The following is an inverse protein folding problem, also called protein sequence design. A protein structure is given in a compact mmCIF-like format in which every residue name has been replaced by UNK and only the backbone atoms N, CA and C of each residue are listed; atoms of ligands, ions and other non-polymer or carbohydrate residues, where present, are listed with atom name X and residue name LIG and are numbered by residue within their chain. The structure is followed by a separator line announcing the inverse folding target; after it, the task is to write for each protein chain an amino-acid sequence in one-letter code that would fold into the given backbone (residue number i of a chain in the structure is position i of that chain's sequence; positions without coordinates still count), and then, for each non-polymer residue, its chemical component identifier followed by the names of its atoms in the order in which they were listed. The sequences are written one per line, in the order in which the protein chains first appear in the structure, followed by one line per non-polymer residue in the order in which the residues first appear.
data_IF_601339920804
#
_entry.id   IF_601339920804
#
_cell.length_a   1.000
_cell.length_b   1.000
_cell.length_c   1.000
_cell.angle_alpha   90.00
_cell.angle_beta   90.00
_cell.angle_gamma   90.00
#
_symmetry.space_group_name_H-M   'P 1'
#
loop_
_entity.id
_entity.type
_entity.pdbx_description
1 polymer ?
#
# COMPACT_ATOMS: atom_id res chain seq x y z
N UNK A 1 -12.07 14.42 -50.24
CA UNK A 1 -11.83 14.90 -48.66
C UNK A 1 -12.29 14.38 -47.54
N UNK A 2 -13.73 14.31 -47.61
CA UNK A 2 -14.70 13.63 -46.48
C UNK A 2 -14.32 12.29 -45.80
N UNK A 3 -13.78 11.25 -46.67
CA UNK A 3 -13.24 10.08 -46.27
C UNK A 3 -11.92 9.65 -45.62
N UNK A 4 -10.86 10.86 -45.93
CA UNK A 4 -9.79 11.45 -44.92
C UNK A 4 -10.06 11.66 -43.70
N UNK A 5 -10.93 12.51 -43.55
CA UNK A 5 -11.11 12.88 -42.36
C UNK A 5 -11.98 12.41 -41.43
N UNK A 6 -12.63 11.49 -42.06
CA UNK A 6 -12.84 10.21 -41.19
C UNK A 6 -12.35 9.54 -40.57
N UNK A 7 -11.03 8.61 -41.62
CA UNK A 7 -10.36 7.67 -41.11
C UNK A 7 -8.67 8.66 -40.13
N UNK A 8 -8.54 9.81 -39.88
CA UNK A 8 -8.17 10.58 -38.80
C UNK A 8 -8.92 10.39 -37.81
N UNK A 9 -10.19 10.77 -37.93
CA UNK A 9 -11.11 10.62 -36.42
C UNK A 9 -11.04 9.10 -36.47
N UNK A 10 -11.21 8.34 -36.96
CA UNK A 10 -11.05 7.12 -36.38
C UNK A 10 -9.70 6.52 -35.75
N UNK A 11 -8.71 6.72 -36.12
CA UNK A 11 -7.26 6.63 -35.80
C UNK A 11 -7.08 7.36 -34.53
N UNK A 12 -7.54 9.01 -34.38
CA UNK A 12 -7.82 9.56 -33.47
C UNK A 12 -8.32 8.81 -31.95
N UNK A 13 -9.59 8.33 -32.46
CA UNK A 13 -10.33 7.53 -31.46
C UNK A 13 -9.71 6.28 -30.85
N UNK A 14 -8.96 5.57 -31.56
CA UNK A 14 -8.37 4.28 -31.25
C UNK A 14 -7.60 4.75 -30.29
N UNK A 15 -6.56 5.67 -30.67
CA UNK A 15 -5.26 6.47 -29.76
C UNK A 15 -5.82 6.66 -28.46
N UNK A 16 -7.18 7.62 -28.45
CA UNK A 16 -7.65 7.82 -26.94
C UNK A 16 -8.01 6.47 -26.42
N UNK A 17 -8.35 5.35 -26.82
CA UNK A 17 -8.93 4.31 -26.29
C UNK A 17 -8.11 2.96 -25.84
N UNK A 18 -6.47 3.37 -26.72
CA UNK A 18 -5.97 2.84 -26.15
C UNK A 18 -4.99 3.12 -25.04
N UNK A 19 -5.37 4.79 -24.77
CA UNK A 19 -4.17 5.26 -23.38
C UNK A 19 -5.22 5.42 -22.61
N UNK A 20 -6.58 5.25 -22.69
CA UNK A 20 -7.33 4.90 -21.59
C UNK A 20 -6.88 3.32 -21.04
N UNK A 21 -7.13 2.86 -21.84
CA UNK A 21 -6.92 1.27 -21.08
C UNK A 21 -5.57 0.91 -20.49
N UNK A 22 -4.85 1.58 -21.02
CA UNK A 22 -3.19 2.19 -20.40
C UNK A 22 -3.76 2.55 -18.90
N UNK A 23 -4.17 3.83 -18.67
CA UNK A 23 -4.39 4.38 -17.64
C UNK A 23 -5.22 3.81 -16.86
N UNK A 24 -6.34 2.90 -17.45
CA UNK A 24 -6.98 1.79 -16.53
C UNK A 24 -5.82 0.43 -15.99
N UNK A 25 -5.51 0.14 -16.82
CA UNK A 25 -4.15 -0.94 -16.56
C UNK A 25 -3.05 -0.31 -14.82
N UNK A 26 -2.92 0.50 -15.25
CA UNK A 26 -2.11 1.45 -14.28
C UNK A 26 -2.67 2.07 -12.53
N UNK A 27 -3.81 2.38 -13.03
CA UNK A 27 -4.73 2.54 -11.95
C UNK A 27 -5.16 1.39 -10.93
N UNK A 28 -5.46 0.31 -11.86
CA UNK A 28 -5.36 -1.20 -11.20
C UNK A 28 -4.64 -1.51 -10.52
N UNK A 29 -3.06 -1.25 -10.86
CA UNK A 29 -1.99 -1.84 -10.43
C UNK A 29 -1.97 -1.14 -9.00
N UNK A 30 -2.26 0.44 -9.04
CA UNK A 30 -2.04 1.19 -8.00
C UNK A 30 -2.99 1.02 -6.65
N UNK A 31 -4.11 0.57 -7.19
CA UNK A 31 -5.19 0.32 -6.52
C UNK A 31 -5.06 -1.11 -5.51
N UNK A 32 -4.20 -2.10 -6.39
CA UNK A 32 -3.87 -3.50 -5.78
C UNK A 32 -2.52 -3.21 -4.55
N UNK A 33 -1.53 -1.94 -4.73
CA UNK A 33 -0.68 -1.72 -4.31
C UNK A 33 -1.34 -1.13 -3.09
N UNK A 34 -2.13 -0.14 -2.48
CA UNK A 34 -2.68 0.47 -1.84
C UNK A 34 -3.68 -0.87 -0.82
N UNK A 35 -4.08 -1.35 -1.27
CA UNK A 35 -4.96 -2.68 -0.56
C UNK A 35 -3.69 -3.34 0.38
N UNK A 36 -2.77 -3.83 -0.29
CA UNK A 36 -1.83 -4.86 -0.01
C UNK A 36 -1.26 -3.92 1.35
N UNK A 37 -0.38 -2.73 1.36
CA UNK A 37 -0.16 -2.20 2.09
C UNK A 37 -0.95 -1.44 3.39
N UNK A 38 -2.77 -1.83 3.25
CA UNK A 38 -3.52 -1.30 3.73
C UNK A 38 -3.83 -2.87 4.76
N UNK A 39 -3.84 -3.52 4.01
CA UNK A 39 -3.76 -4.79 4.99
C UNK A 39 -2.71 -5.31 5.73
N UNK A 40 -1.40 -5.43 5.70
CA UNK A 40 0.03 -5.05 6.59
C UNK A 40 -0.41 -4.19 7.27
N UNK A 41 -0.68 -2.90 7.53
CA UNK A 41 -1.18 -1.91 8.40
C UNK A 41 -2.22 -2.27 9.51
N UNK A 42 -3.12 -3.19 9.11
CA UNK A 42 -4.22 -3.49 9.76
C UNK A 42 -3.88 -4.64 10.05
N UNK A 43 -3.12 -5.82 10.21
CA UNK A 43 -2.48 -6.68 10.44
C UNK A 43 -1.50 -5.79 11.80
N UNK A 44 -0.67 -5.42 11.49
CA UNK A 44 0.37 -4.96 12.20
C UNK A 44 -0.84 -4.02 13.70
N UNK A 45 -1.54 -3.61 13.42
CA UNK A 45 -2.16 -2.84 14.40
C UNK A 45 -2.95 -4.19 15.05
N UNK A 46 -3.38 -4.97 14.43
CA UNK A 46 -4.25 -6.22 15.67
C UNK A 46 -3.40 -6.59 15.95
N UNK A 47 -1.62 -7.11 15.61
CA UNK A 47 -0.64 -7.56 16.23
C UNK A 47 -0.53 -6.99 17.84
N UNK A 48 -0.22 -5.34 17.49
CA UNK A 48 0.45 -4.57 18.41
C UNK A 48 -0.79 -4.37 19.86
N UNK A 49 -2.52 -4.34 19.34
CA UNK A 49 -3.12 -4.57 20.27
C UNK A 49 -3.14 -5.80 21.08
N UNK A 50 -3.25 -7.12 20.51
CA UNK A 50 -3.25 -8.40 21.00
C UNK A 50 -1.96 -8.75 21.73
N UNK A 51 -0.93 -8.42 21.64
CA UNK A 51 0.42 -8.35 22.03
C UNK A 51 0.42 -7.16 23.85
N UNK A 52 0.35 -5.94 23.59
CA UNK A 52 -0.20 -5.04 24.44
C UNK A 52 -1.02 -5.93 25.64
N UNK A 53 -2.60 -6.22 25.21
CA UNK A 53 -3.04 -7.06 26.28
C UNK A 53 -2.46 -8.25 26.91
N UNK A 54 -1.83 -8.87 26.02
CA UNK A 54 -0.85 -9.97 26.26
C UNK A 54 0.30 -9.52 27.79
N UNK A 55 1.00 -8.59 27.69
CA UNK A 55 1.69 -8.44 28.36
C UNK A 55 0.98 -7.19 29.28
N UNK A 56 0.41 -6.44 29.54
CA UNK A 56 -0.46 -5.69 30.57
C UNK A 56 -0.64 -6.16 31.83
N UNK A 57 -0.48 -7.69 31.83
CA UNK A 57 -0.36 -8.88 33.30
C UNK A 57 0.86 -9.01 33.61
N UNK A 58 2.06 -9.07 32.68
CA UNK A 58 3.78 -9.12 33.00
C UNK A 58 4.08 -8.70 33.72
N UNK A 59 4.90 -8.72 34.94
CA UNK A 59 5.07 -7.80 35.87
C UNK A 59 6.74 -7.51 35.27
N UNK A 60 7.36 -6.15 35.56
CA UNK A 60 8.44 -5.55 35.34
C UNK A 60 10.10 -6.33 35.80
N UNK A 61 9.74 -7.52 35.12
CA UNK A 61 11.03 -8.57 35.73
C UNK A 61 12.86 -7.95 35.59
N UNK A 62 12.88 -6.97 34.96
CA UNK A 62 14.28 -6.34 34.69
C UNK A 62 14.30 -4.63 35.11
N UNK A 63 15.14 -4.34 35.85
CA UNK A 63 15.38 -3.35 36.32
C UNK A 63 16.35 -2.50 35.88
N UNK A 64 16.52 -1.25 36.11
CA UNK A 64 18.05 -0.63 35.50
C UNK A 64 19.22 -1.02 36.34
N UNK A 65 18.81 -2.06 37.87
CA UNK A 65 19.77 -2.07 38.50
C UNK A 65 20.35 -3.56 38.34
N UNK A 66 19.75 -4.37 37.37
CA UNK A 66 20.07 -5.69 36.90
C UNK A 66 21.15 -5.09 35.41
N UNK A 67 21.24 -4.29 35.13
CA UNK A 67 22.45 -3.77 33.86
C UNK A 67 24.24 -3.87 34.17
N UNK A 68 24.69 -4.98 34.09
CA UNK A 68 25.90 -5.00 34.46
C UNK A 68 26.96 -3.80 33.86
N UNK A 69 26.29 -3.54 32.80
CA UNK A 69 27.55 -2.48 32.13
C UNK A 69 26.49 -0.80 32.37
N UNK A 70 27.17 -0.28 33.01
CA UNK A 70 27.39 0.90 33.10
C UNK A 70 28.43 1.95 31.99
N UNK A 71 27.76 2.81 30.95
CA UNK A 71 28.57 3.29 30.18
C UNK A 71 29.13 4.51 31.12
N UNK A 72 30.35 4.87 31.11
CA UNK A 72 30.74 6.12 31.73
C UNK A 72 31.30 7.34 30.68
#
# INVERSE_FOLDING_TARGET
MHIVKMLINMMNLETEVRDIKRYVIEISKKVDELLYEKEIVSLMKLSEKSLSSFFDNEPDIYKIADLKVRYK
#
